data_IF_985300136259
#
_entry.id   IF_985300136259
#
_cell.length_a   1.000
_cell.length_b   1.000
_cell.length_c   1.000
_cell.angle_alpha   90.00
_cell.angle_beta   90.00
_cell.angle_gamma   90.00
#
_symmetry.space_group_name_H-M   'P 1'
#
loop_
_entity.id
_entity.type
_entity.pdbx_description
1 polymer ?
#
# COMPACT_ATOMS: atom_id res chain seq x y z
N UNK A 1 18.64 5.53 57.18
CA UNK A 1 17.53 6.48 56.43
C UNK A 1 18.37 5.64 55.06
N UNK A 2 18.89 5.15 54.48
CA UNK A 2 19.68 4.39 53.85
C UNK A 2 19.01 3.40 52.74
N UNK A 3 18.17 2.79 53.66
CA UNK A 3 17.13 1.35 52.79
C UNK A 3 16.32 1.87 51.85
N UNK A 4 15.99 3.23 52.12
CA UNK A 4 14.68 3.55 51.33
C UNK A 4 15.43 4.18 49.95
N UNK A 5 16.62 5.26 50.49
CA UNK A 5 17.22 5.46 48.97
C UNK A 5 17.90 4.51 48.37
N UNK A 6 18.30 3.49 48.57
CA UNK A 6 18.67 2.50 47.59
C UNK A 6 17.29 1.40 47.23
N UNK A 7 16.57 1.33 47.66
CA UNK A 7 15.26 1.09 46.99
C UNK A 7 14.75 1.93 45.66
N UNK A 8 14.49 3.11 45.93
CA UNK A 8 14.23 4.42 44.59
C UNK A 8 14.96 4.21 43.93
N UNK A 9 16.27 3.96 44.05
CA UNK A 9 17.56 4.17 42.88
C UNK A 9 16.71 2.26 42.09
N UNK A 10 17.03 1.04 42.81
CA UNK A 10 16.35 0.22 41.72
C UNK A 10 15.39 0.08 40.97
N UNK A 11 14.22 0.88 41.80
CA UNK A 11 12.86 0.80 41.16
C UNK A 11 13.13 1.95 39.71
N UNK A 12 13.98 2.89 40.03
CA UNK A 12 14.12 3.78 38.52
C UNK A 12 15.02 3.22 37.85
N UNK A 13 15.67 2.24 37.76
CA UNK A 13 16.40 1.71 37.28
C UNK A 13 16.14 0.34 36.21
N UNK A 14 14.58 -0.24 37.30
CA UNK A 14 14.01 -1.00 36.68
C UNK A 14 13.35 -0.28 35.66
N UNK A 15 12.43 0.42 35.93
CA UNK A 15 11.85 1.27 35.08
C UNK A 15 12.50 1.58 34.03
N UNK A 16 13.43 2.25 33.81
CA UNK A 16 14.37 2.69 32.84
C UNK A 16 14.89 1.51 31.41
N UNK A 17 14.79 0.39 32.22
CA UNK A 17 15.37 -0.89 31.75
C UNK A 17 14.74 -1.39 31.14
N UNK A 18 12.78 -0.88 31.37
CA UNK A 18 12.56 -1.87 31.19
C UNK A 18 11.25 -1.14 29.72
N UNK A 19 11.48 0.29 29.65
CA UNK A 19 10.75 1.22 29.22
C UNK A 19 12.01 1.22 27.75
N UNK A 20 13.37 0.99 27.99
CA UNK A 20 14.28 0.14 26.60
C UNK A 20 13.76 -0.85 26.05
N UNK A 21 13.42 -1.61 26.44
CA UNK A 21 12.98 -3.09 26.15
C UNK A 21 11.73 -2.77 25.33
N UNK A 22 10.83 -1.91 25.88
CA UNK A 22 9.86 -1.72 25.16
C UNK A 22 9.83 -1.21 23.83
N UNK A 23 11.17 0.21 24.00
CA UNK A 23 11.12 0.33 22.19
C UNK A 23 11.56 -0.37 21.88
N UNK A 24 12.69 -1.31 21.95
CA UNK A 24 13.13 -2.47 21.04
C UNK A 24 12.54 -3.22 20.55
N UNK A 25 11.01 -3.27 21.71
CA UNK A 25 10.19 -4.66 20.64
C UNK A 25 8.84 -4.07 19.90
N UNK A 26 9.34 -2.62 19.29
CA UNK A 26 8.36 -2.34 18.46
C UNK A 26 9.43 -2.68 16.61
N UNK A 27 8.30 -3.43 16.19
CA UNK A 27 9.01 -3.80 14.62
C UNK A 27 7.87 -2.75 14.57
N UNK A 28 8.47 -1.24 14.10
CA UNK A 28 7.69 -0.76 12.68
C UNK A 28 7.98 -1.31 11.84
N UNK A 29 6.77 -2.36 11.07
CA UNK A 29 7.01 -2.85 10.32
C UNK A 29 6.20 -1.45 9.16
N UNK A 30 7.00 -0.43 8.72
CA UNK A 30 6.44 0.19 7.49
C UNK A 30 5.97 -0.56 6.58
N UNK A 31 4.79 -0.24 7.20
CA UNK A 31 3.68 -1.84 5.46
C UNK A 31 3.94 -0.43 4.41
N UNK A 32 5.11 -0.58 3.71
CA UNK A 32 5.53 -0.08 2.31
C UNK A 32 4.42 -0.41 1.15
N UNK A 33 2.86 -0.55 1.63
CA UNK A 33 2.28 -1.50 0.78
C UNK A 33 2.45 -0.82 -1.16
N UNK A 34 3.38 -0.10 -1.00
CA UNK A 34 3.34 0.59 -2.49
C UNK A 34 4.82 1.42 -2.65
N UNK A 35 5.23 0.87 -3.70
CA UNK A 35 6.78 1.70 -3.95
C UNK A 35 6.61 2.11 -5.61
N UNK A 36 7.05 3.17 -5.36
CA UNK A 36 6.93 4.00 -6.50
C UNK A 36 8.69 3.74 -7.54
N UNK A 37 8.38 3.20 -8.86
CA UNK A 37 9.54 3.10 -9.58
C UNK A 37 10.12 3.87 -10.48
N UNK A 38 9.03 5.21 -10.78
CA UNK A 38 9.20 6.26 -11.64
C UNK A 38 8.07 5.99 -12.93
N UNK A 39 8.02 4.73 -13.38
CA UNK A 39 7.61 4.42 -14.58
C UNK A 39 6.54 3.45 -14.16
N UNK A 40 6.39 2.91 -12.81
CA UNK A 40 5.42 1.93 -12.32
C UNK A 40 5.40 2.00 -11.11
N UNK A 41 4.63 1.52 -9.97
CA UNK A 41 4.15 1.61 -8.59
C UNK A 41 4.14 0.30 -8.49
N UNK A 42 5.34 -0.55 -7.55
CA UNK A 42 4.91 -2.01 -7.13
C UNK A 42 4.13 -2.03 -5.71
N UNK A 43 3.06 -2.94 -5.85
CA UNK A 43 2.17 -3.61 -4.48
C UNK A 43 3.02 -4.45 -4.12
N UNK A 44 3.86 -4.48 -3.17
CA UNK A 44 4.22 -5.37 -2.30
C UNK A 44 3.41 -6.58 -1.60
N UNK A 45 2.32 -5.85 -1.61
CA UNK A 45 1.24 -7.25 -1.39
C UNK A 45 0.50 -7.84 -2.07
N UNK A 46 0.38 -7.66 -3.08
CA UNK A 46 0.05 -8.44 -4.31
C UNK A 46 0.93 -8.84 -5.13
N UNK A 47 2.24 -8.44 -4.91
CA UNK A 47 3.23 -8.75 -6.10
C UNK A 47 2.65 -8.54 -7.18
N UNK A 48 2.25 -7.41 -7.45
CA UNK A 48 1.89 -6.65 -9.23
C UNK A 48 2.60 -5.66 -9.03
N UNK A 49 3.10 -4.79 -10.20
CA UNK A 49 3.57 -3.59 -10.72
C UNK A 49 2.77 -3.40 -11.06
N UNK A 50 2.08 -2.06 -11.34
CA UNK A 50 1.46 -1.24 -11.89
C UNK A 50 1.58 0.08 -12.60
N UNK A 51 1.41 -0.43 -13.97
CA UNK A 51 2.10 0.87 -15.14
C UNK A 51 1.57 2.58 -14.68
N UNK A 52 2.15 3.25 -14.54
CA UNK A 52 2.11 4.75 -14.55
C UNK A 52 0.73 5.05 -15.54
N UNK A 53 -0.29 5.57 -15.30
CA UNK A 53 -1.25 6.34 -16.21
C UNK A 53 -0.70 6.87 -17.09
N UNK A 54 0.03 8.01 -17.47
CA UNK A 54 0.65 8.44 -18.14
C UNK A 54 0.94 7.74 -19.57
N UNK A 55 1.24 6.63 -19.57
CA UNK A 55 1.69 5.88 -20.44
C UNK A 55 0.38 5.13 -21.17
N UNK A 56 -0.79 5.32 -20.48
CA UNK A 56 -1.92 5.01 -21.59
C UNK A 56 -3.16 5.78 -21.84
N UNK A 57 -2.56 6.96 -21.45
CA UNK A 57 -3.25 8.16 -21.23
C UNK A 57 -3.69 8.77 -22.47
N UNK A 58 -5.06 8.93 -22.63
CA UNK A 58 -5.84 9.66 -24.41
C UNK A 58 -5.21 8.22 -25.03
N UNK A 59 -4.88 7.04 -24.75
CA UNK A 59 -5.22 6.03 -25.93
C UNK A 59 -6.57 5.17 -25.48
N UNK A 60 -7.23 5.00 -26.46
CA UNK A 60 -8.53 4.26 -26.26
C UNK A 60 -8.03 2.20 -26.00
N UNK A 61 -9.12 1.71 -25.51
CA UNK A 61 -8.56 0.78 -25.40
C UNK A 61 -8.46 -0.61 -26.42
N UNK A 62 -9.04 -0.11 -27.72
CA UNK A 62 -8.53 -0.81 -28.80
C UNK A 62 -6.25 -0.75 -29.25
N UNK A 63 -6.16 0.88 -28.81
CA UNK A 63 -4.90 1.03 -29.00
C UNK A 63 -3.58 0.08 -28.15
N UNK A 64 -4.51 0.05 -26.87
CA UNK A 64 -3.70 -0.39 -25.81
C UNK A 64 -3.59 -1.88 -26.22
N UNK A 65 -4.94 -2.32 -26.50
CA UNK A 65 -4.68 -3.95 -26.97
C UNK A 65 -3.80 -3.74 -27.86
N UNK A 66 -3.58 -3.05 -28.65
CA UNK A 66 -2.48 -3.70 -29.99
C UNK A 66 -1.24 -3.27 -29.66
N UNK A 67 -1.20 -2.16 -28.28
CA UNK A 67 0.16 -1.63 -28.08
C UNK A 67 0.62 -2.98 -27.02
N UNK A 68 -0.29 -3.96 -26.27
CA UNK A 68 0.14 -5.04 -25.03
C UNK A 68 0.72 -6.11 -26.28
N UNK A 69 -0.17 -6.49 -27.56
CA UNK A 69 0.31 -7.54 -28.44
C UNK A 69 1.94 -7.60 -29.08
N UNK A 70 1.85 -6.53 -29.73
CA UNK A 70 3.22 -6.18 -30.28
C UNK A 70 3.71 -4.61 -30.35
N UNK A 71 3.46 -3.88 -29.17
CA UNK A 71 4.40 -2.45 -29.22
C UNK A 71 4.73 -2.13 -27.87
N UNK A 72 5.16 -1.09 -27.56
CA UNK A 72 5.71 -0.79 -25.79
C UNK A 72 5.01 -1.10 -24.96
N UNK A 73 4.20 -1.54 -24.91
CA UNK A 73 3.04 -2.14 -23.67
C UNK A 73 3.55 -3.73 -23.50
N UNK A 74 3.85 -4.15 -24.29
CA UNK A 74 4.62 -5.58 -24.06
C UNK A 74 4.98 -6.23 -22.68
N UNK A 75 4.64 -7.42 -22.19
CA UNK A 75 4.55 -7.85 -21.59
C UNK A 75 3.53 -6.78 -19.98
N UNK A 76 2.84 -6.40 -20.41
CA UNK A 76 1.55 -5.96 -19.50
C UNK A 76 0.06 -6.50 -20.06
N UNK A 77 -0.80 -6.56 -18.90
CA UNK A 77 -2.05 -7.41 -18.73
C UNK A 77 -3.08 -6.36 -18.59
N UNK A 78 -3.78 -5.80 -18.98
CA UNK A 78 -4.86 -5.19 -18.46
C UNK A 78 -5.24 -5.61 -16.84
N UNK A 79 -5.56 -4.61 -15.66
CA UNK A 79 -5.60 -5.08 -14.50
C UNK A 79 -7.16 -5.38 -14.58
N UNK A 80 -7.28 -6.07 -13.93
CA UNK A 80 -8.64 -6.57 -13.46
C UNK A 80 -9.44 -6.09 -12.20
N UNK A 81 -10.90 -5.48 -12.96
CA UNK A 81 -11.22 -4.98 -11.55
C UNK A 81 -11.59 -5.46 -10.12
N UNK A 82 -11.46 -6.66 -9.82
CA UNK A 82 -10.57 -7.39 -8.42
C UNK A 82 -9.81 -6.59 -7.96
N UNK A 83 -8.65 -6.54 -8.70
CA UNK A 83 -7.16 -6.26 -8.52
C UNK A 83 -7.07 -5.07 -7.78
N UNK A 84 -7.97 -4.06 -8.72
CA UNK A 84 -7.51 -2.67 -8.63
C UNK A 84 -8.41 -1.95 -7.54
N UNK A 85 -9.66 -2.84 -7.12
CA UNK A 85 -10.20 -2.51 -5.92
C UNK A 85 -9.64 -2.88 -4.54
N UNK A 86 -8.82 -4.03 -4.67
CA UNK A 86 -7.93 -4.83 -3.83
C UNK A 86 -6.69 -3.71 -3.90
N UNK A 87 -5.71 -3.45 -4.53
CA UNK A 87 -5.09 -2.49 -4.63
C UNK A 87 -5.51 -0.92 -3.75
N UNK A 88 -6.59 -0.52 -4.11
CA UNK A 88 -7.18 0.46 -3.63
C UNK A 88 -7.69 0.36 -1.89
N UNK A 89 -8.51 -0.92 -1.77
CA UNK A 89 -8.79 -1.09 -0.35
C UNK A 89 -7.47 -1.24 0.39
N UNK A 90 -6.38 -2.02 -0.04
CA UNK A 90 -5.17 -2.55 0.66
C UNK A 90 -4.64 -1.25 0.79
N UNK A 91 -4.22 -0.03 0.10
CA UNK A 91 -4.02 0.93 0.42
C UNK A 91 -4.22 2.05 1.40
N UNK A 92 -5.80 2.21 1.31
CA UNK A 92 -6.60 2.92 1.95
C UNK A 92 -6.80 2.35 3.60
N UNK A 93 -6.66 0.85 3.45
CA UNK A 93 -6.62 0.19 5.19
C UNK A 93 -8.41 0.41 5.30
N UNK A 94 -9.38 0.26 4.71
CA UNK A 94 -10.52 -0.06 4.68
C UNK A 94 -11.50 0.26 2.68
N UNK A 95 -13.04 -0.30 3.26
CA UNK A 95 -13.57 -0.18 1.85
C UNK A 95 -13.80 1.47 1.50
N UNK A 96 -13.57 2.00 0.39
CA UNK A 96 -13.65 3.13 -0.20
C UNK A 96 -15.55 3.07 -0.40
N UNK A 97 -15.60 4.81 -0.15
CA UNK A 97 -17.08 5.45 -0.01
C UNK A 97 -17.09 5.55 -1.48
N UNK A 98 -18.07 5.39 -1.59
CA UNK A 98 -18.62 5.93 -3.51
C UNK A 98 -18.97 7.45 -3.71
N UNK A 99 -18.85 8.09 -2.52
CA UNK A 99 -19.20 9.21 -2.09
C UNK A 99 -17.75 10.46 -1.97
N UNK A 100 -18.01 11.85 -2.04
CA UNK A 100 -16.80 12.00 -2.07
C UNK A 100 -16.44 12.37 -0.52
N UNK A 101 -15.24 11.75 0.39
CA UNK A 101 -15.19 11.74 1.41
C UNK A 101 -13.45 12.50 1.96
N UNK A 102 -14.09 13.37 3.09
CA UNK A 102 -12.36 13.60 3.80
C UNK A 102 -11.38 12.65 4.34
N UNK A 103 -11.96 11.57 4.92
CA UNK A 103 -11.51 10.14 4.92
C UNK A 103 -10.49 9.25 3.66
N UNK A 104 -10.66 9.61 2.70
CA UNK A 104 -10.42 9.03 1.64
C UNK A 104 -9.02 9.95 0.89
N UNK A 105 -9.09 11.35 1.26
CA UNK A 105 -8.31 12.35 0.62
C UNK A 105 -6.98 11.90 0.45
N UNK A 106 -6.64 11.62 1.79
CA UNK A 106 -4.80 11.78 1.82
C UNK A 106 -4.68 10.51 0.68
N UNK A 107 -5.28 9.35 1.40
CA UNK A 107 -5.72 8.27 -0.14
C UNK A 107 -5.02 8.28 -1.64
N UNK A 108 -6.50 9.03 -1.64
CA UNK A 108 -6.51 9.27 -2.97
C UNK A 108 -5.37 10.27 -3.84
N UNK A 109 -4.83 11.30 -2.83
CA UNK A 109 -3.95 11.88 -3.08
C UNK A 109 -2.46 11.04 -3.54
N UNK A 110 -2.05 10.52 -2.19
CA UNK A 110 -1.01 9.58 -2.78
C UNK A 110 -1.16 8.88 -3.79
N UNK A 111 -2.33 8.01 -4.03
CA UNK A 111 -1.98 6.92 -4.78
C UNK A 111 -2.60 7.54 -6.50
N UNK A 112 -2.68 9.00 -6.49
CA UNK A 112 -2.65 9.52 -7.87
C UNK A 112 -1.50 10.29 -7.72
N UNK A 113 -1.01 10.54 -6.89
CA UNK A 113 1.15 10.57 -6.85
C UNK A 113 1.54 9.57 -7.73
N UNK A 114 1.26 8.24 -7.19
CA UNK A 114 1.90 7.06 -7.46
C UNK A 114 1.29 6.35 -8.91
N UNK A 115 -0.21 6.87 -9.62
CA UNK A 115 -0.23 6.40 -10.84
C UNK A 115 -0.66 7.17 -11.51
N UNK A 116 -0.21 8.81 -10.98
CA UNK A 116 -0.82 9.72 -12.25
C UNK A 116 -2.20 10.22 -12.20
N UNK A 117 -2.54 11.45 -12.86
CA UNK A 117 -3.87 11.75 -13.04
C UNK A 117 -4.00 11.75 -14.67
N UNK A 118 -5.19 11.43 -14.86
CA UNK A 118 -5.78 11.22 -16.26
C UNK A 118 -6.20 13.01 -16.46
N UNK A 119 -6.89 13.72 -15.58
CA UNK A 119 -7.37 15.00 -15.82
C UNK A 119 -6.92 16.02 -14.84
N UNK A 120 -7.07 17.08 -14.61
CA UNK A 120 -7.37 18.26 -13.42
C UNK A 120 -8.50 18.94 -13.59
N UNK A 121 -9.26 19.27 -12.73
CA UNK A 121 -10.18 20.45 -13.01
C UNK A 121 -9.63 21.74 -11.98
N UNK A 122 -9.63 22.93 -11.97
CA UNK A 122 -9.65 24.03 -11.49
C UNK A 122 -10.80 24.70 -11.24
N UNK A 123 -11.15 25.07 -10.08
CA UNK A 123 -12.06 25.62 -9.24
C UNK A 123 -12.04 26.53 -8.21
N UNK A 124 -13.26 27.79 -8.85
CA UNK A 124 -13.33 28.55 -7.43
C UNK A 124 -14.12 28.12 -6.59
N UNK A 125 -13.52 27.95 -5.31
CA UNK A 125 -14.09 27.27 -3.88
C UNK A 125 -13.94 28.79 -2.78
N UNK A 126 -15.14 29.19 -2.14
CA UNK A 126 -15.08 30.93 -1.16
C UNK A 126 -14.08 31.63 -1.90
N UNK A 127 -13.81 31.84 -3.13
CA UNK A 127 -12.58 32.85 -3.75
C UNK A 127 -11.38 32.13 -3.71
N UNK A 128 -10.90 31.09 -2.86
CA UNK A 128 -10.08 30.44 -3.73
C UNK A 128 -9.91 29.82 -5.15
N UNK A 129 -8.49 29.73 -5.33
CA UNK A 129 -8.17 28.66 -6.69
C UNK A 129 -7.68 27.37 -6.06
N UNK A 130 -8.52 26.59 -6.51
CA UNK A 130 -8.27 24.84 -5.68
C UNK A 130 -8.21 23.95 -7.10
N UNK A 131 -7.49 23.17 -7.41
CA UNK A 131 -7.42 22.22 -8.40
C UNK A 131 -7.29 20.91 -7.72
N UNK A 132 -8.50 20.17 -8.26
CA UNK A 132 -8.80 18.84 -8.19
C UNK A 132 -8.13 17.99 -8.80
N UNK A 133 -7.53 16.62 -9.03
CA UNK A 133 -6.93 15.67 -9.48
C UNK A 133 -7.75 14.56 -9.59
N UNK A 134 -7.96 13.92 -11.08
CA UNK A 134 -8.66 12.87 -11.18
C UNK A 134 -7.98 11.50 -12.01
N UNK A 135 -8.26 10.30 -11.47
CA UNK A 135 -7.73 9.02 -13.12
C UNK A 135 -8.86 8.96 -13.27
N UNK A 136 -9.25 8.52 -14.63
CA UNK A 136 -10.07 7.42 -15.18
C UNK A 136 -9.46 6.47 -15.81
N UNK A 137 -9.40 5.33 -15.81
CA UNK A 137 -8.67 4.03 -16.24
C UNK A 137 -9.91 3.02 -16.44
N UNK A 138 -9.42 2.20 -17.36
CA UNK A 138 -9.71 1.09 -17.81
C UNK A 138 -9.52 -0.07 -16.73
N UNK A 139 -10.44 -1.29 -16.16
CA UNK A 139 -9.51 -2.02 -15.84
C UNK A 139 -10.38 -3.08 -16.96
N UNK A 140 -10.16 -4.44 -16.76
CA UNK A 140 -10.72 -5.57 -17.64
C UNK A 140 -11.81 -6.01 -16.47
N UNK A 141 -13.08 -6.64 -17.12
CA UNK A 141 -13.70 -7.55 -16.15
C UNK A 141 -13.46 -8.54 -16.94
N UNK A 142 -13.21 -9.87 -15.28
CA UNK A 142 -13.28 -11.17 -15.77
C UNK A 142 -14.57 -11.89 -16.55
N UNK A 143 -15.13 -10.91 -17.14
CA UNK A 143 -16.40 -11.36 -18.13
C UNK A 143 -15.92 -10.59 -19.31
N UNK A 144 -15.70 -11.59 -20.36
CA UNK A 144 -15.22 -10.92 -21.85
C UNK A 144 -15.39 -10.00 -22.17
N UNK A 145 -16.51 -9.01 -22.03
CA UNK A 145 -17.50 -8.48 -22.92
C UNK A 145 -17.12 -6.69 -22.47
N UNK A 146 -16.48 -6.42 -21.76
CA UNK A 146 -16.06 -4.81 -21.74
C UNK A 146 -15.68 -4.30 -20.66
N UNK A 147 -13.99 -3.59 -21.09
CA UNK A 147 -13.51 -2.85 -19.93
C UNK A 147 -14.50 -2.04 -19.41
N UNK A 148 -14.25 -1.84 -17.96
CA UNK A 148 -15.28 -0.73 -17.07
C UNK A 148 -14.34 -0.15 -16.39
N UNK A 149 -14.58 1.48 -16.88
CA UNK A 149 -14.12 2.32 -16.25
C UNK A 149 -14.18 2.48 -14.88
N UNK A 150 -12.90 2.86 -14.08
CA UNK A 150 -12.57 3.31 -12.57
C UNK A 150 -12.35 4.47 -12.70
N UNK A 151 -13.22 5.17 -11.76
CA UNK A 151 -12.77 6.27 -11.47
C UNK A 151 -12.61 6.92 -10.81
N UNK A 152 -11.21 7.58 -9.85
CA UNK A 152 -10.73 7.75 -8.42
C UNK A 152 -10.12 8.76 -8.58
N UNK A 153 -9.99 9.88 -7.56
CA UNK A 153 -9.65 11.09 -7.23
C UNK A 153 -9.05 11.89 -6.25
N UNK A 154 -9.04 13.46 -5.61
CA UNK A 154 -9.22 14.12 -4.78
C UNK A 154 -9.86 15.28 -5.26
N UNK A 155 -10.12 16.04 -4.28
CA UNK A 155 -10.64 17.82 -4.42
C UNK A 155 -11.02 18.35 -3.30
N UNK A 156 -11.34 19.83 -3.39
CA UNK A 156 -11.76 20.61 -2.39
C UNK A 156 -13.17 19.66 -1.01
N UNK A 157 -14.21 18.38 -2.07
CA UNK A 157 -14.68 17.69 -0.94
C UNK A 157 -14.27 16.52 -0.57
N UNK A 158 -13.29 16.33 -0.66
CA UNK A 158 -12.46 14.67 -0.24
C UNK A 158 -11.54 14.10 -1.52
N UNK A 159 -11.29 12.40 -0.98
CA UNK A 159 -11.25 11.44 -1.82
C UNK A 159 -12.69 10.66 -2.59
N UNK A 160 -12.32 9.95 -3.69
CA UNK A 160 -13.46 9.94 -4.21
C UNK A 160 -12.99 8.47 -4.93
N UNK A 161 -14.12 8.03 -4.91
CA UNK A 161 -14.21 6.18 -5.85
C UNK A 161 -15.40 6.31 -6.21
N UNK A 162 -15.53 5.10 -7.79
CA UNK A 162 -16.98 5.13 -7.84
C UNK A 162 -16.38 3.79 -9.46
N UNK A 163 -16.99 2.56 -9.78
CA UNK A 163 -17.55 2.52 -10.79
C UNK A 163 -17.79 3.67 -12.04
N UNK A 164 -17.50 3.93 -12.82
CA UNK A 164 -17.80 5.56 -13.63
C UNK A 164 -18.96 4.86 -15.09
N UNK A 165 -19.98 4.15 -14.16
CA UNK A 165 -20.94 3.55 -15.28
C UNK A 165 -21.62 4.72 -16.16
N UNK A 166 -21.38 6.29 -15.83
CA UNK A 166 -21.92 7.51 -16.62
C UNK A 166 -20.94 7.84 -17.40
N UNK A 167 -19.89 7.91 -17.83
CA UNK A 167 -18.98 7.93 -18.75
C UNK A 167 -19.49 7.11 -19.89
N UNK A 168 -19.85 7.75 -20.81
CA UNK A 168 -20.78 7.07 -22.06
C UNK A 168 -19.59 6.71 -22.87
N UNK A 169 -18.45 5.74 -22.81
CA UNK A 169 -17.68 4.99 -23.40
C UNK A 169 -17.88 4.62 -24.48
N UNK A 170 -17.23 4.47 -25.55
CA UNK A 170 -17.03 3.61 -26.88
C UNK A 170 -15.74 3.35 -27.01
N UNK A 171 -15.32 2.03 -26.92
CA UNK A 171 -13.87 1.30 -27.18
C UNK A 171 -12.97 1.95 -27.97
N UNK A 172 -13.86 2.44 -28.92
CA UNK A 172 -12.99 2.92 -30.31
C UNK A 172 -12.75 4.66 -29.99
N UNK A 173 -13.26 5.35 -29.53
CA UNK A 173 -13.73 7.05 -29.44
C UNK A 173 -12.63 7.32 -27.94
N UNK A 174 -12.22 8.48 -28.29
CA UNK A 174 -11.39 9.11 -27.15
C UNK A 174 -12.57 10.04 -26.97
N UNK A 175 -13.21 10.12 -25.40
CA UNK A 175 -14.29 10.27 -24.87
C UNK A 175 -14.84 11.45 -24.90
N UNK A 176 -14.09 12.02 -25.35
CA UNK A 176 -14.91 13.98 -25.69
C UNK A 176 -14.95 14.76 -24.38
N UNK A 177 -14.66 14.00 -23.28
CA UNK A 177 -14.64 15.01 -21.57
C UNK A 177 -13.45 13.84 -20.67
N UNK A 178 -12.52 14.86 -21.31
CA UNK A 178 -10.95 14.30 -20.41
C UNK A 178 -10.42 13.11 -20.34
N UNK A 179 -9.23 13.28 -20.33
CA UNK A 179 -8.26 12.02 -20.75
C UNK A 179 -8.27 10.94 -19.68
N UNK A 180 -8.95 9.75 -20.46
CA UNK A 180 -8.69 8.52 -19.98
C UNK A 180 -7.23 8.04 -19.85
N UNK A 181 -7.46 6.30 -19.30
CA UNK A 181 -5.94 5.53 -19.55
C UNK A 181 -6.68 4.26 -19.40
N UNK A 182 -5.51 3.36 -19.07
CA UNK A 182 -5.48 1.67 -19.16
C UNK A 182 -5.37 1.83 -17.36
N UNK A 183 -5.54 0.87 -16.74
CA UNK A 183 -4.71 0.17 -15.74
C UNK A 183 -4.03 -0.73 -16.17
N UNK A 184 -2.99 -0.97 -16.62
CA UNK A 184 -1.95 -1.88 -16.79
C UNK A 184 -1.41 -2.88 -15.74
N UNK A 185 -0.93 -3.87 -15.48
CA UNK A 185 -0.10 -4.68 -14.52
C UNK A 185 0.64 -5.82 -15.39
N UNK A 186 1.34 -5.99 -14.24
CA UNK A 186 2.28 -7.23 -14.52
C UNK A 186 2.65 -8.03 -13.12
N UNK A 187 3.14 -9.05 -13.39
CA UNK A 187 3.70 -9.60 -12.09
C UNK A 187 4.96 -9.24 -11.70
N UNK A 188 5.27 -8.86 -10.78
CA UNK A 188 6.59 -8.49 -10.29
C UNK A 188 7.80 -9.45 -10.43
N UNK A 189 8.80 -9.73 -10.85
CA UNK A 189 9.71 -10.71 -11.12
C UNK A 189 10.24 -11.21 -9.76
N UNK A 190 10.79 -10.34 -8.58
CA UNK A 190 11.00 -10.33 -7.53
C UNK A 190 10.23 -11.09 -6.61
N UNK A 191 8.90 -10.82 -6.33
CA UNK A 191 8.22 -11.15 -5.64
C UNK A 191 7.54 -12.45 -5.96
N UNK A 192 8.00 -13.31 -7.34
CA UNK A 192 7.74 -14.28 -7.90
C UNK A 192 9.07 -15.19 -7.28
N UNK A 193 10.30 -14.74 -7.23
CA UNK A 193 11.72 -15.37 -6.85
C UNK A 193 11.55 -15.32 -5.00
N UNK A 194 10.84 -14.72 -3.89
CA UNK A 194 10.52 -15.15 -3.38
C UNK A 194 10.10 -16.19 -2.76
N UNK A 195 8.89 -16.51 -3.78
CA UNK A 195 7.54 -17.45 -3.95
C UNK A 195 8.89 -18.72 -4.51
N UNK A 196 9.73 -18.31 -5.27
CA UNK A 196 9.91 -19.72 -5.38
C UNK A 196 11.25 -20.23 -4.38
N UNK A 197 11.80 -19.09 -3.67
CA UNK A 197 13.02 -19.70 -3.03
C UNK A 197 12.17 -19.97 -1.72
N UNK A 198 11.25 -19.72 -1.29
CA UNK A 198 10.37 -19.93 -0.12
C UNK A 198 8.61 -20.19 -0.46
N UNK A 199 8.18 -21.49 -0.96
CA UNK A 199 6.74 -22.27 -1.65
C UNK A 199 5.51 -21.70 0.02
N UNK A 200 4.87 -21.24 -0.39
CA UNK A 200 3.40 -20.96 0.67
C UNK A 200 3.54 -22.32 1.21
N UNK A 201 3.72 -22.95 2.00
CA UNK A 201 3.32 -23.64 3.01
C UNK A 201 2.39 -23.49 3.76
N UNK A 202 1.00 -23.64 3.25
CA UNK A 202 -0.19 -23.57 4.69
C UNK A 202 -0.02 -24.09 5.75
N UNK A 203 0.32 -23.63 6.90
CA UNK A 203 0.78 -23.86 8.15
C UNK A 203 1.90 -23.20 8.56
N UNK A 204 1.88 -21.90 9.40
CA UNK A 204 2.86 -21.69 10.68
C UNK A 204 4.20 -21.69 9.83
N UNK A 205 4.61 -19.91 9.32
CA UNK A 205 6.10 -19.98 9.52
C UNK A 205 6.70 -20.56 10.96
N UNK A 206 7.61 -21.54 10.20
CA UNK A 206 8.72 -21.94 11.34
C UNK A 206 9.78 -20.58 11.63
N UNK A 207 9.41 -19.94 12.46
CA UNK A 207 10.59 -19.16 12.69
C UNK A 207 12.05 -19.10 12.81
N UNK A 208 13.00 -18.12 12.74
CA UNK A 208 14.42 -18.70 12.30
C UNK A 208 14.37 -18.30 13.99
N UNK A 209 14.69 -19.42 14.47
CA UNK A 209 15.63 -19.63 15.85
C UNK A 209 16.69 -18.90 15.46
N UNK A 210 17.43 -17.92 15.70
CA UNK A 210 18.14 -17.45 16.56
C UNK A 210 18.00 -16.51 17.89
N UNK A 211 17.05 -15.94 17.57
CA UNK A 211 16.48 -14.65 18.65
C UNK A 211 15.51 -15.46 19.97
N UNK A 212 15.20 -16.31 20.25
CA UNK A 212 14.21 -17.03 21.04
C UNK A 212 15.46 -17.85 22.14
N UNK A 213 16.76 -18.38 21.46
CA UNK A 213 17.52 -19.09 22.26
C UNK A 213 18.62 -18.07 22.95
N UNK A 214 19.14 -16.78 22.30
CA UNK A 214 19.33 -15.60 22.92
C UNK A 214 18.50 -15.18 23.81
N UNK A 215 17.27 -14.86 24.06
CA UNK A 215 16.78 -14.39 25.04
C UNK A 215 16.96 -15.23 26.32
N UNK A 216 16.07 -16.47 25.74
CA UNK A 216 16.11 -17.52 26.90
C UNK A 216 17.97 -17.63 27.67
N UNK A 217 18.94 -17.57 27.05
CA UNK A 217 20.43 -17.53 27.52
C UNK A 217 20.64 -15.87 28.28
N UNK A 218 20.12 -14.83 28.18
CA UNK A 218 19.95 -13.72 28.54
C UNK A 218 19.57 -13.57 29.75
N UNK A 219 18.53 -14.31 29.59
CA UNK A 219 17.32 -14.44 30.99
C UNK A 219 18.10 -15.60 32.09
N UNK A 220 18.35 -16.23 32.02
CA UNK A 220 19.36 -17.50 32.58
C UNK A 220 20.52 -16.63 33.11
N UNK A 221 21.17 -16.08 32.58
CA UNK A 221 22.14 -15.08 32.87
C UNK A 221 22.46 -14.44 34.06
N UNK A 222 21.06 -13.36 33.90
CA UNK A 222 20.26 -12.39 34.99
C UNK A 222 19.89 -13.11 35.82
N UNK A 223 19.37 -14.49 35.84
CA UNK A 223 18.96 -15.32 37.18
C UNK A 223 19.87 -15.68 38.02
N UNK A 224 21.09 -16.30 37.33
CA UNK A 224 22.67 -16.87 38.06
C UNK A 224 22.81 -15.77 39.06
N UNK A 225 22.64 -14.37 38.80
CA UNK A 225 23.55 -13.24 39.69
C UNK A 225 22.47 -12.57 40.92
N UNK A 226 21.63 -13.37 40.96
CA UNK A 226 20.87 -12.98 42.55
C UNK A 226 21.65 -14.45 43.35
N UNK A 227 22.77 -13.30 43.98
CA UNK A 227 23.59 -14.12 45.22
C UNK A 227 22.03 -14.05 46.12
N UNK A 228 21.76 -15.27 47.32
CA UNK A 228 21.02 -15.64 48.13
C UNK A 228 21.61 -15.25 49.73
N UNK A 229 21.64 -13.76 50.08
CA UNK A 229 21.96 -13.65 51.55
C UNK A 229 21.62 -14.74 52.54
N UNK A 230 22.59 -15.71 52.95
CA UNK A 230 21.63 -16.45 54.20
C UNK A 230 21.77 -15.37 55.03
N UNK A 231 20.98 -15.55 56.00
CA UNK A 231 20.79 -14.95 57.59
C UNK A 231 21.69 -15.94 58.21
N UNK A 232 22.58 -15.47 58.94
CA UNK A 232 23.09 -16.56 60.14
C UNK A 232 22.68 -15.31 61.49
N UNK A 233 21.99 -15.98 62.50
CA UNK A 233 21.50 -15.88 63.88
C UNK A 233 22.27 -15.30 64.72
#
# INVERSE_FOLDING_TARGET
>A
MDKVANLKVAIMKIISSLLALVLLLSPAFAKAGLIDNDDFTTDDISGLDWLDLSFTKRLSYNDVEASLLNGSLTGWRFATSLEFDVLVENHLGFEPDNYFSGRQYDGFASLIGLLGSTYSKVESVNGATETSYYAVAFVDSTGFDLGQPRQFGYGHLGGYFRPSSNIAFKRDKDSGVGSHASLLVRDNPDFQNVLVTNPPSGSTASVSEPSNLMLLSVALIGLLRIKRRRKTF
#
